data_IF_182035598587
#
_entry.id   IF_182035598587
#
_cell.length_a   1.000
_cell.length_b   1.000
_cell.length_c   1.000
_cell.angle_alpha   90.00
_cell.angle_beta   90.00
_cell.angle_gamma   90.00
#
_symmetry.space_group_name_H-M   'P 1'
#
loop_
_entity.id
_entity.type
_entity.pdbx_description
1 polymer ?
#
# COMPACT_ATOMS: atom_id res chain seq x y z
N UNK A 1 -19.13 -41.36 28.43
CA UNK A 1 -18.16 -40.46 29.88
C UNK A 1 -19.06 -39.15 28.95
N UNK A 2 -19.78 -38.18 29.56
CA UNK A 2 -20.24 -37.09 28.59
C UNK A 2 -19.45 -36.16 29.29
N UNK A 3 -18.93 -35.32 27.65
CA UNK A 3 -17.70 -34.30 28.33
C UNK A 3 -18.87 -33.49 28.00
N UNK A 4 -19.19 -32.75 28.78
CA UNK A 4 -20.35 -31.16 29.14
C UNK A 4 -19.68 -30.03 28.39
N UNK A 5 -20.57 -29.58 27.43
CA UNK A 5 -20.53 -28.14 26.85
C UNK A 5 -20.46 -27.96 28.06
N UNK A 6 -19.34 -27.06 28.17
CA UNK A 6 -19.84 -25.52 29.54
C UNK A 6 -20.58 -24.93 28.34
N UNK A 7 -21.75 -24.16 29.20
CA UNK A 7 -22.61 -23.35 28.28
C UNK A 7 -22.10 -21.80 28.41
N UNK A 8 -21.60 -20.91 27.51
CA UNK A 8 -21.04 -19.87 27.28
C UNK A 8 -22.02 -18.75 28.43
N UNK A 9 -21.59 -18.00 28.97
CA UNK A 9 -21.60 -17.09 29.86
C UNK A 9 -21.75 -15.91 29.07
N UNK A 10 -22.88 -14.94 28.45
CA UNK A 10 -23.15 -13.79 28.24
C UNK A 10 -22.52 -12.75 29.04
N UNK A 11 -21.03 -11.88 29.06
CA UNK A 11 -21.16 -11.45 30.30
C UNK A 11 -21.55 -9.63 29.50
N UNK A 12 -22.95 -9.27 30.09
CA UNK A 12 -23.10 -8.15 29.56
C UNK A 12 -22.51 -7.35 30.78
N UNK A 13 -21.79 -6.21 30.94
CA UNK A 13 -20.72 -5.35 31.77
C UNK A 13 -21.85 -3.75 31.83
N UNK A 14 -22.69 -3.60 32.24
CA UNK A 14 -23.88 -2.27 32.02
C UNK A 14 -23.35 -1.23 33.19
N UNK A 15 -22.13 -0.72 33.63
CA UNK A 15 -21.76 0.01 34.63
C UNK A 15 -22.73 1.04 34.95
N UNK A 16 -23.78 0.88 35.19
CA UNK A 16 -24.82 2.27 35.14
C UNK A 16 -24.73 3.09 36.41
N UNK A 17 -24.00 4.02 36.60
CA UNK A 17 -23.62 5.05 37.76
C UNK A 17 -24.34 6.17 37.25
N UNK A 18 -25.71 6.11 38.12
CA UNK A 18 -26.64 7.58 37.20
C UNK A 18 -26.03 9.29 37.74
N UNK A 19 -25.82 9.63 36.74
CA UNK A 19 -25.76 11.33 36.73
C UNK A 19 -25.40 11.69 35.14
N UNK A 20 -26.51 11.75 34.32
CA UNK A 20 -26.40 11.73 32.79
C UNK A 20 -26.07 10.88 32.10
N UNK A 21 -27.54 10.19 31.26
CA UNK A 21 -27.01 8.84 30.42
C UNK A 21 -25.98 8.54 29.38
N UNK A 22 -24.79 8.74 29.41
CA UNK A 22 -23.74 8.21 28.37
C UNK A 22 -24.27 6.75 28.20
N UNK A 23 -24.42 6.47 26.64
CA UNK A 23 -24.69 4.69 26.57
C UNK A 23 -23.66 4.71 26.10
N UNK A 24 -22.52 3.20 26.72
CA UNK A 24 -21.89 2.57 26.57
C UNK A 24 -22.29 0.95 26.51
N UNK A 25 -21.82 0.52 25.23
CA UNK A 25 -22.15 -0.77 24.60
C UNK A 25 -21.33 -1.92 25.25
N UNK A 26 -21.27 -2.67 25.30
CA UNK A 26 -20.39 -3.68 25.49
C UNK A 26 -21.08 -5.35 25.41
N UNK A 27 -20.74 -5.99 24.27
CA UNK A 27 -21.13 -7.56 24.34
C UNK A 27 -20.29 -8.26 24.11
N UNK A 28 -20.50 -9.29 24.50
CA UNK A 28 -19.27 -10.24 24.38
C UNK A 28 -19.94 -12.02 24.63
N UNK A 29 -19.89 -12.83 23.01
CA UNK A 29 -20.22 -14.06 23.29
C UNK A 29 -18.88 -14.33 22.56
N UNK A 30 -18.84 -15.79 24.02
CA UNK A 30 -17.87 -17.03 24.10
C UNK A 30 -18.30 -18.07 23.57
N UNK A 31 -17.84 -18.75 22.48
CA UNK A 31 -18.16 -20.29 22.50
C UNK A 31 -16.68 -21.25 22.24
N UNK A 32 -16.55 -21.89 23.23
CA UNK A 32 -15.10 -22.51 23.57
C UNK A 32 -14.75 -22.36 24.53
N UNK A 33 -13.03 -23.24 24.96
CA UNK A 33 -12.29 -22.79 26.08
C UNK A 33 -11.29 -21.87 25.65
N UNK A 34 -11.05 -21.53 27.42
CA UNK A 34 -10.10 -20.36 27.48
C UNK A 34 -9.95 -19.20 26.35
N UNK A 35 -11.43 -18.65 25.75
CA UNK A 35 -11.40 -17.32 25.61
C UNK A 35 -11.42 -16.32 26.29
N UNK A 36 -10.76 -15.06 25.70
CA UNK A 36 -10.82 -13.75 26.57
C UNK A 36 -10.83 -12.68 25.72
N UNK A 37 -12.06 -11.79 26.65
CA UNK A 37 -12.23 -10.62 26.14
C UNK A 37 -11.83 -9.42 26.89
N UNK A 38 -11.21 -8.36 27.17
CA UNK A 38 -10.96 -7.13 27.85
C UNK A 38 -11.61 -6.29 27.27
N UNK A 39 -12.29 -5.34 27.78
CA UNK A 39 -12.99 -4.35 27.00
C UNK A 39 -13.11 -3.09 28.15
N UNK A 40 -12.05 -1.74 27.51
CA UNK A 40 -12.37 -0.69 28.35
C UNK A 40 -12.76 0.25 27.45
N UNK A 41 -13.88 1.30 28.13
CA UNK A 41 -14.83 2.38 27.39
C UNK A 41 -14.80 3.17 28.54
N UNK A 42 -14.12 4.63 28.38
CA UNK A 42 -14.15 5.82 28.41
C UNK A 42 -14.74 6.64 27.59
N UNK A 43 -15.31 8.04 28.06
CA UNK A 43 -15.57 9.29 27.57
C UNK A 43 -16.78 9.81 27.26
N UNK A 44 -17.87 9.81 26.56
CA UNK A 44 -19.31 10.08 26.22
C UNK A 44 -20.11 9.29 24.95
N UNK A 45 -20.93 9.83 24.79
CA UNK A 45 -22.33 8.48 24.26
C UNK A 45 -21.94 8.04 23.28
N UNK A 46 -22.13 7.29 22.41
CA UNK A 46 -22.20 6.03 21.60
C UNK A 46 -20.68 5.83 21.18
N UNK A 47 -20.30 4.87 22.13
CA UNK A 47 -19.16 3.88 22.23
C UNK A 47 -19.43 2.67 22.41
N UNK A 48 -19.36 1.98 21.61
CA UNK A 48 -19.72 0.20 21.55
C UNK A 48 -18.82 -0.44 21.21
N UNK A 49 -18.86 -1.61 21.81
CA UNK A 49 -18.01 -2.49 21.53
C UNK A 49 -18.34 -3.87 21.47
N UNK A 50 -18.80 -4.65 20.05
CA UNK A 50 -19.42 -5.97 19.62
C UNK A 50 -18.70 -6.96 19.42
N UNK A 51 -18.14 -8.16 20.51
CA UNK A 51 -17.25 -9.09 20.20
C UNK A 51 -17.80 -10.52 20.47
N UNK A 52 -17.18 -11.37 19.41
CA UNK A 52 -17.79 -12.80 19.16
C UNK A 52 -17.06 -13.62 19.03
N UNK A 53 -16.46 -14.54 19.62
CA UNK A 53 -15.55 -15.75 19.87
C UNK A 53 -15.83 -17.11 19.99
N UNK A 54 -15.45 -17.62 19.25
CA UNK A 54 -15.98 -19.40 19.18
C UNK A 54 -14.38 -19.85 18.46
N UNK A 55 -14.38 -21.49 19.57
CA UNK A 55 -13.60 -21.95 19.02
C UNK A 55 -12.24 -21.61 20.89
N UNK A 56 -10.50 -22.00 20.48
CA UNK A 56 -10.09 -22.21 21.56
C UNK A 56 -8.76 -21.10 21.49
N UNK A 57 -8.88 -19.99 23.08
CA UNK A 57 -7.89 -19.27 23.61
C UNK A 57 -7.64 -18.23 22.39
N UNK A 58 -8.59 -17.65 21.85
CA UNK A 58 -8.96 -16.66 21.21
C UNK A 58 -8.91 -15.26 22.27
N UNK A 59 -7.99 -14.25 21.90
CA UNK A 59 -8.10 -12.92 22.56
C UNK A 59 -8.59 -11.59 21.99
N UNK A 60 -9.01 -10.86 22.55
CA UNK A 60 -9.48 -9.46 21.97
C UNK A 60 -9.25 -8.46 23.57
N UNK A 61 -8.43 -7.41 22.64
CA UNK A 61 -8.25 -6.24 23.78
C UNK A 61 -8.52 -4.55 23.35
N UNK A 62 -9.62 -4.31 23.80
CA UNK A 62 -10.27 -3.18 23.18
C UNK A 62 -10.18 -2.02 24.08
N UNK A 63 -9.50 -0.89 24.02
CA UNK A 63 -9.69 0.38 24.46
C UNK A 63 -10.45 1.37 23.75
N UNK A 64 -10.94 1.95 24.33
CA UNK A 64 -11.98 3.47 23.60
C UNK A 64 -11.90 4.41 24.58
N UNK A 65 -11.17 5.15 24.36
CA UNK A 65 -11.74 6.46 24.88
C UNK A 65 -12.33 7.91 24.02
N UNK A 66 -13.58 8.25 24.00
CA UNK A 66 -13.90 9.29 23.42
C UNK A 66 -15.42 8.98 23.04
N UNK A 67 -15.77 9.75 21.80
CA UNK A 67 -17.29 9.62 21.91
C UNK A 67 -17.44 8.98 20.11
N UNK A 68 -18.49 7.99 20.18
CA UNK A 68 -19.15 8.04 18.65
C UNK A 68 -17.78 6.88 17.92
N UNK A 69 -17.37 5.87 18.63
CA UNK A 69 -16.36 4.98 18.76
C UNK A 69 -17.01 3.37 18.44
N UNK A 70 -16.57 3.00 17.74
CA UNK A 70 -17.37 1.50 17.20
C UNK A 70 -16.28 0.78 17.19
N UNK A 71 -16.55 -0.46 17.76
CA UNK A 71 -15.48 -1.93 17.46
C UNK A 71 -16.64 -3.01 17.08
N UNK A 72 -16.86 -4.10 16.25
CA UNK A 72 -17.31 -5.24 15.69
C UNK A 72 -16.13 -5.91 15.45
N UNK A 73 -15.94 -7.04 16.27
CA UNK A 73 -14.85 -7.79 16.07
C UNK A 73 -15.39 -9.59 15.85
N UNK A 74 -15.15 -10.37 15.50
CA UNK A 74 -15.78 -11.48 15.39
C UNK A 74 -14.58 -12.58 15.10
N UNK A 75 -14.09 -13.23 15.82
CA UNK A 75 -12.97 -14.27 16.02
C UNK A 75 -13.24 -15.88 15.90
N UNK A 76 -13.10 -16.77 14.65
CA UNK A 76 -13.27 -18.05 14.54
C UNK A 76 -12.00 -18.87 14.66
N UNK A 77 -12.41 -19.82 15.23
CA UNK A 77 -10.75 -20.90 15.50
C UNK A 77 -9.62 -21.05 16.75
N UNK A 78 -8.44 -20.79 17.02
CA UNK A 78 -7.69 -21.10 17.48
C UNK A 78 -6.86 -19.61 18.12
N UNK A 79 -7.09 -19.46 19.27
CA UNK A 79 -5.68 -18.64 19.66
C UNK A 79 -5.36 -17.43 18.55
N UNK A 80 -6.61 -16.82 18.05
CA UNK A 80 -6.41 -15.29 17.38
C UNK A 80 -6.51 -14.40 18.01
N UNK A 81 -5.46 -13.72 17.91
CA UNK A 81 -5.78 -12.17 18.58
C UNK A 81 -5.91 -10.57 17.93
N UNK A 82 -6.88 -10.04 18.73
CA UNK A 82 -7.53 -8.57 18.65
C UNK A 82 -6.84 -7.66 19.35
N UNK A 83 -6.20 -6.65 19.11
CA UNK A 83 -5.78 -5.35 20.01
C UNK A 83 -5.98 -4.02 19.16
N UNK A 84 -7.57 -3.25 19.64
CA UNK A 84 -8.06 -2.13 19.25
C UNK A 84 -7.69 -0.84 20.61
N UNK A 85 -7.27 -0.05 20.24
CA UNK A 85 -7.56 1.16 20.51
C UNK A 85 -7.59 2.65 20.27
N UNK A 86 -9.10 2.88 20.60
CA UNK A 86 -9.68 4.31 19.96
C UNK A 86 -9.75 5.49 20.78
N UNK A 87 -9.01 6.53 20.42
CA UNK A 87 -9.04 7.79 21.13
C UNK A 87 -9.29 9.38 20.44
N UNK A 88 -10.63 9.45 20.15
CA UNK A 88 -11.29 10.68 19.52
C UNK A 88 -12.72 11.00 18.98
N UNK A 89 -13.22 11.15 18.43
CA UNK A 89 -14.39 11.15 17.78
C UNK A 89 -14.49 10.41 16.80
N UNK A 90 -15.30 9.28 16.05
CA UNK A 90 -16.31 9.35 14.97
C UNK A 90 -15.37 7.53 14.57
N UNK A 91 -14.49 6.67 15.66
CA UNK A 91 -13.80 5.92 15.06
C UNK A 91 -14.31 4.79 14.88
N UNK A 92 -14.24 4.05 13.95
CA UNK A 92 -15.00 2.94 13.35
C UNK A 92 -14.07 1.66 13.16
N UNK A 93 -14.26 0.66 13.45
CA UNK A 93 -13.41 -1.26 13.22
C UNK A 93 -14.45 -1.80 13.17
N UNK A 94 -13.70 -2.56 11.78
CA UNK A 94 -14.38 -3.55 11.77
C UNK A 94 -13.38 -4.76 11.47
N UNK A 95 -13.71 -6.15 12.48
CA UNK A 95 -12.12 -6.92 12.60
C UNK A 95 -12.91 -8.70 12.46
N UNK A 96 -12.42 -8.92 11.48
CA UNK A 96 -12.89 -10.54 10.93
C UNK A 96 -11.44 -11.80 11.32
N UNK A 97 -11.79 -12.45 11.88
CA UNK A 97 -10.32 -13.59 11.80
C UNK A 97 -11.27 -14.86 11.85
N UNK A 98 -10.63 -15.93 10.87
CA UNK A 98 -10.78 -17.56 10.66
C UNK A 98 -10.00 -18.04 10.53
N UNK A 99 -9.50 -18.60 11.70
CA UNK A 99 -8.44 -19.93 11.59
C UNK A 99 -7.59 -20.17 13.20
N UNK A 100 -6.12 -20.22 12.68
CA UNK A 100 -5.23 -20.39 13.66
C UNK A 100 -4.58 -18.98 13.60
N UNK A 101 -4.00 -18.49 15.06
CA UNK A 101 -3.04 -17.92 15.51
C UNK A 101 -2.93 -16.07 14.69
N UNK A 102 -4.05 -16.36 13.91
CA UNK A 102 -4.21 -15.18 13.14
C UNK A 102 -3.84 -13.50 14.23
N UNK A 103 -3.08 -12.08 14.14
CA UNK A 103 -2.95 -10.95 14.69
C UNK A 103 -3.15 -10.34 14.30
N UNK A 104 -4.70 -9.20 14.64
CA UNK A 104 -4.84 -7.75 14.29
C UNK A 104 -4.47 -6.74 15.39
N UNK A 105 -3.86 -5.66 14.98
CA UNK A 105 -3.57 -4.65 15.96
C UNK A 105 -3.77 -3.10 15.54
N UNK A 106 -4.47 -2.73 16.28
CA UNK A 106 -5.09 -1.17 15.40
C UNK A 106 -5.39 -0.34 16.32
N UNK A 107 -4.54 0.69 15.76
CA UNK A 107 -4.63 2.07 16.91
C UNK A 107 -5.11 2.81 15.96
N UNK A 108 -6.28 4.08 16.25
CA UNK A 108 -7.00 5.25 15.52
C UNK A 108 -7.02 6.39 16.60
N UNK A 109 -5.67 7.62 16.59
CA UNK A 109 -6.05 8.10 17.07
C UNK A 109 -6.46 9.38 16.23
N UNK A 110 -7.37 10.23 16.45
CA UNK A 110 -8.23 11.08 15.36
C UNK A 110 -8.80 12.35 15.93
N UNK A 111 -9.13 13.62 15.37
CA UNK A 111 -10.10 14.69 15.67
C UNK A 111 -11.33 14.65 14.90
N UNK A 112 -11.44 13.37 14.07
CA UNK A 112 -12.22 13.42 13.16
C UNK A 112 -12.60 11.69 12.66
N UNK A 113 -13.85 11.63 11.67
CA UNK A 113 -14.12 10.12 11.81
C UNK A 113 -12.48 9.26 10.87
N UNK A 114 -12.47 7.99 11.15
CA UNK A 114 -11.81 7.11 10.57
C UNK A 114 -12.22 5.51 10.68
N UNK A 115 -12.11 5.05 9.52
CA UNK A 115 -12.96 3.31 9.49
C UNK A 115 -11.33 2.41 8.99
N UNK A 116 -11.33 1.52 9.61
CA UNK A 116 -10.41 0.50 9.98
C UNK A 116 -11.32 -1.02 9.41
N UNK A 117 -11.59 -1.07 8.27
CA UNK A 117 -12.15 -2.81 8.00
C UNK A 117 -10.76 -3.62 8.05
N UNK A 118 -10.83 -4.74 8.53
CA UNK A 118 -9.94 -5.96 8.69
C UNK A 118 -10.27 -7.33 8.51
N UNK A 119 -9.83 -8.29 7.37
CA UNK A 119 -10.13 -10.08 7.07
C UNK A 119 -9.10 -10.58 7.35
N UNK A 120 -8.76 -11.03 8.20
CA UNK A 120 -7.99 -12.32 8.05
C UNK A 120 -8.39 -13.92 7.91
N UNK A 121 -7.81 -14.73 7.27
CA UNK A 121 -8.43 -16.00 6.77
C UNK A 121 -7.43 -16.93 6.86
N UNK A 122 -7.19 -17.39 7.59
CA UNK A 122 -5.93 -18.81 7.71
C UNK A 122 -5.11 -18.79 8.79
N UNK A 123 -3.58 -18.59 8.98
CA UNK A 123 -2.58 -18.96 10.16
C UNK A 123 -2.11 -18.14 9.88
N UNK A 124 -1.46 -17.67 11.19
CA UNK A 124 -0.41 -16.82 11.35
C UNK A 124 -0.34 -15.46 11.08
N UNK A 125 -1.49 -15.27 10.21
CA UNK A 125 -1.02 -14.07 9.20
C UNK A 125 -1.22 -12.69 10.30
N UNK A 126 -0.48 -11.15 9.88
CA UNK A 126 -0.78 -10.10 10.95
C UNK A 126 -0.64 -9.17 10.05
N UNK A 127 -1.68 -8.56 10.70
CA UNK A 127 -2.40 -6.86 10.45
C UNK A 127 -2.29 -6.37 11.18
N UNK A 128 -1.03 -4.50 10.83
CA UNK A 128 -0.92 -3.70 11.93
C UNK A 128 -1.60 -2.27 10.79
N UNK A 129 -3.05 -1.40 11.94
CA UNK A 129 -3.17 -0.23 11.37
C UNK A 129 -3.17 0.67 12.32
N UNK A 130 -2.09 1.65 12.15
CA UNK A 130 -2.31 2.68 12.58
C UNK A 130 -2.57 4.27 11.77
N UNK A 131 -3.82 5.01 12.18
CA UNK A 131 -4.43 5.88 12.07
C UNK A 131 -4.32 7.11 13.03
N UNK A 132 -3.13 7.42 12.92
CA UNK A 132 -2.63 8.78 13.85
C UNK A 132 -2.85 10.41 13.49
N UNK A 133 -3.38 11.08 14.09
CA UNK A 133 -3.65 12.46 14.27
C UNK A 133 -4.57 12.35 12.63
N UNK A 134 -5.32 12.29 12.44
CA UNK A 134 -6.01 11.79 10.82
C UNK A 134 -8.10 12.28 11.17
N UNK A 135 -8.21 13.01 10.23
CA UNK A 135 -9.66 13.38 9.52
C UNK A 135 -9.92 12.88 8.16
N UNK A 136 -11.09 12.01 8.25
CA UNK A 136 -11.66 10.62 7.14
C UNK A 136 -10.43 9.82 6.36
N UNK A 137 -9.92 8.95 7.22
CA UNK A 137 -9.39 8.07 6.82
C UNK A 137 -9.92 6.64 7.18
N UNK A 138 -9.64 5.91 5.78
CA UNK A 138 -10.34 4.40 5.31
C UNK A 138 -9.20 3.26 5.43
N UNK A 139 -9.22 2.21 5.71
CA UNK A 139 -8.40 1.25 5.24
C UNK A 139 -8.90 0.11 5.22
N UNK A 140 -8.75 -0.63 4.10
CA UNK A 140 -9.15 -1.60 3.67
C UNK A 140 -8.62 -2.88 3.66
N UNK A 141 -8.19 -4.06 4.40
CA UNK A 141 -7.31 -5.14 4.32
C UNK A 141 -7.85 -6.22 4.45
N UNK A 142 -7.58 -7.76 3.40
CA UNK A 142 -7.85 -8.72 3.44
C UNK A 142 -6.42 -9.40 3.03
N UNK A 143 -6.66 -10.61 3.89
CA UNK A 143 -5.11 -11.57 4.01
C UNK A 143 -5.83 -13.01 3.99
N UNK A 144 -5.56 -13.34 3.46
CA UNK A 144 -5.64 -14.90 2.71
C UNK A 144 -4.59 -15.64 2.75
N UNK A 145 -4.43 -16.77 3.99
CA UNK A 145 -3.66 -18.20 3.58
C UNK A 145 -2.61 -18.01 4.67
N UNK A 146 -1.01 -18.01 4.75
CA UNK A 146 -0.71 -18.37 5.75
C UNK A 146 0.70 -17.16 6.19
N UNK A 147 0.79 -16.24 7.46
CA UNK A 147 1.65 -16.17 7.74
C UNK A 147 1.63 -14.28 6.89
N UNK A 148 0.76 -14.04 6.35
CA UNK A 148 1.36 -12.94 5.57
C UNK A 148 0.89 -11.83 6.48
N UNK A 149 1.44 -10.83 6.23
CA UNK A 149 1.82 -9.55 7.18
C UNK A 149 1.74 -8.26 6.35
N UNK A 150 0.90 -7.16 7.14
CA UNK A 150 0.55 -5.87 6.55
C UNK A 150 1.09 -4.74 7.68
N UNK A 151 1.19 -3.85 7.36
CA UNK A 151 1.55 -2.38 8.49
C UNK A 151 1.36 -1.93 7.52
N UNK A 152 -0.11 -0.87 7.62
CA UNK A 152 -0.32 0.61 7.35
C UNK A 152 0.05 1.65 8.52
N UNK A 153 0.45 2.78 7.95
CA UNK A 153 0.55 4.29 8.62
C UNK A 153 -0.56 4.98 7.79
N UNK A 154 -1.51 5.66 8.37
CA UNK A 154 -2.17 6.87 7.48
C UNK A 154 -2.06 7.92 8.42
N UNK A 155 -1.68 9.09 8.12
CA UNK A 155 -1.57 10.11 8.86
C UNK A 155 -2.16 11.55 8.33
N UNK A 156 -2.29 12.31 8.82
CA UNK A 156 -3.20 13.78 8.25
C UNK A 156 -4.36 13.91 7.75
N UNK A 157 -5.14 13.91 6.29
CA UNK A 157 -6.41 13.75 6.02
C UNK A 157 -6.60 13.03 4.91
N UNK A 158 -7.83 12.02 4.48
CA UNK A 158 -8.50 12.09 3.45
C UNK A 158 -7.42 10.56 3.09
N UNK A 159 -6.63 9.60 3.51
CA UNK A 159 -6.25 8.50 3.34
C UNK A 159 -6.81 7.54 3.06
N UNK A 160 -6.83 6.68 2.03
CA UNK A 160 -7.34 5.41 1.51
C UNK A 160 -6.14 4.40 1.20
N UNK A 161 -6.69 3.45 1.76
CA UNK A 161 -5.91 1.96 1.45
C UNK A 161 -7.12 0.68 1.15
N UNK A 162 -6.59 0.15 0.09
CA UNK A 162 -7.02 -0.99 0.04
C UNK A 162 -5.81 -1.84 -0.48
N UNK A 163 -6.09 -3.09 -0.05
CA UNK A 163 -4.84 -4.24 0.17
C UNK A 163 -5.30 -5.44 0.40
N UNK A 164 -4.94 -6.36 -0.46
CA UNK A 164 -5.41 -7.67 -0.63
C UNK A 164 -3.65 -8.44 -0.56
N UNK A 165 -3.63 -9.57 0.12
CA UNK A 165 -2.78 -10.68 0.23
C UNK A 165 -3.36 -11.58 0.26
N UNK A 166 -3.11 -12.56 -1.03
CA UNK A 166 -3.47 -13.79 -0.99
C UNK A 166 -2.24 -15.06 -1.04
N UNK A 167 -2.40 -16.09 -0.31
CA UNK A 167 -1.09 -16.84 -0.41
C UNK A 167 -0.18 -17.19 0.93
N UNK A 168 1.28 -17.23 0.85
CA UNK A 168 1.85 -17.35 1.95
C UNK A 168 2.98 -16.47 2.08
N UNK A 169 2.85 -15.98 3.40
CA UNK A 169 4.30 -15.12 3.69
C UNK A 169 4.78 -13.26 3.00
N UNK A 170 3.50 -13.27 2.29
CA UNK A 170 3.79 -11.82 1.31
C UNK A 170 3.93 -10.53 2.27
N UNK A 171 4.33 -9.66 2.16
CA UNK A 171 4.75 -8.93 3.31
C UNK A 171 4.22 -7.56 2.58
N UNK A 172 3.58 -6.17 3.44
CA UNK A 172 3.19 -4.78 2.85
C UNK A 172 3.49 -3.92 3.76
N UNK A 173 4.05 -2.86 3.48
CA UNK A 173 4.56 -1.87 4.84
C UNK A 173 3.64 -0.32 3.19
N UNK A 174 3.19 0.28 4.19
CA UNK A 174 2.45 1.47 3.60
C UNK A 174 2.22 2.95 4.14
N UNK A 175 3.13 3.85 3.72
CA UNK A 175 2.95 4.36 4.39
C UNK A 175 1.90 5.98 3.57
N UNK A 176 0.78 6.34 4.35
CA UNK A 176 0.04 7.63 3.39
C UNK A 176 0.09 8.85 4.97
N UNK A 177 0.27 10.29 3.73
CA UNK A 177 0.59 11.50 4.54
C UNK A 177 -0.12 12.13 3.54
N UNK A 178 -1.15 12.61 3.85
CA UNK A 178 -2.43 13.41 3.25
C UNK A 178 -3.28 12.85 2.09
N UNK A 179 -4.13 13.96 1.02
CA UNK A 179 -4.96 12.83 0.31
C UNK A 179 -4.43 11.52 -0.39
N UNK A 180 -3.54 10.87 -0.43
CA UNK A 180 -3.21 9.93 -0.82
C UNK A 180 -4.08 8.17 -1.05
N UNK A 181 -3.97 7.56 -2.20
CA UNK A 181 -4.82 6.65 -2.00
C UNK A 181 -4.26 5.64 -2.66
N UNK A 182 -4.07 4.52 -2.58
CA UNK A 182 -3.54 3.75 -2.76
C UNK A 182 -4.05 1.74 -2.54
N UNK A 183 -3.55 1.23 -3.34
CA UNK A 183 -3.68 -0.19 -3.75
C UNK A 183 -2.45 -1.27 -3.68
N UNK A 184 -2.71 -2.19 -3.02
CA UNK A 184 -1.88 -3.91 -3.03
C UNK A 184 -2.02 -4.47 -3.25
N UNK A 185 -2.07 -5.42 -4.17
CA UNK A 185 -2.89 -6.95 -4.62
C UNK A 185 -1.00 -7.35 -4.52
N UNK A 186 -1.14 -8.72 -3.61
CA UNK A 186 0.16 -9.56 -3.64
C UNK A 186 -0.62 -10.86 -3.89
N UNK A 187 0.01 -11.49 -4.77
CA UNK A 187 -0.46 -13.20 -4.54
C UNK A 187 0.28 -14.41 -5.37
N UNK A 188 0.57 -14.95 -4.34
CA UNK A 188 1.45 -16.18 -4.28
C UNK A 188 2.60 -16.10 -2.73
N UNK A 189 3.53 -16.16 -3.04
CA UNK A 189 4.65 -16.73 -1.67
C UNK A 189 5.48 -15.26 -1.97
N UNK A 190 5.95 -15.21 -0.41
CA UNK A 190 6.99 -13.89 -0.18
C UNK A 190 7.17 -12.79 -0.84
N UNK A 191 6.18 -12.60 -1.77
CA UNK A 191 6.48 -10.85 -2.27
C UNK A 191 6.14 -9.65 -1.02
N UNK A 192 6.62 -8.34 -1.80
CA UNK A 192 7.23 -7.91 -0.56
C UNK A 192 6.85 -6.43 -1.34
N UNK A 193 5.80 -5.05 -1.01
CA UNK A 193 5.72 -4.07 -1.27
C UNK A 193 5.85 -2.90 0.12
N UNK A 194 7.27 -2.11 -0.16
CA UNK A 194 7.52 -0.99 1.00
C UNK A 194 6.34 0.07 -0.13
N UNK A 195 5.47 0.74 0.14
CA UNK A 195 4.82 2.05 -0.68
C UNK A 195 4.74 2.75 0.55
N UNK A 196 5.07 4.11 0.03
CA UNK A 196 5.03 5.92 1.08
C UNK A 196 4.81 6.86 0.00
N UNK A 197 3.31 7.34 0.88
CA UNK A 197 2.76 8.04 -0.65
C UNK A 197 2.51 9.79 0.32
N UNK A 198 2.77 10.76 0.39
CA UNK A 198 2.88 11.94 0.56
C UNK A 198 2.82 13.24 -0.34
N UNK A 199 1.64 13.66 0.18
CA UNK A 199 0.79 14.45 -0.60
C UNK A 199 0.22 16.05 0.01
N UNK A 200 -0.06 17.05 -0.80
CA UNK A 200 -1.17 18.02 -0.40
C UNK A 200 -2.22 18.13 -1.25
N UNK A 201 -1.63 18.02 -2.66
CA UNK A 201 -2.89 17.43 -3.41
C UNK A 201 -3.66 16.27 -3.87
N UNK A 202 -4.18 15.38 -4.54
CA UNK A 202 -4.27 13.57 -4.48
C UNK A 202 -3.21 13.23 -5.05
N UNK A 203 -3.05 11.57 -4.67
CA UNK A 203 -2.25 10.85 -4.82
C UNK A 203 -2.65 9.31 -5.47
N UNK A 204 -2.20 8.98 -6.29
CA UNK A 204 -2.92 7.55 -6.22
C UNK A 204 -1.28 6.45 -6.68
N UNK A 205 -1.85 5.22 -6.17
CA UNK A 205 -0.71 4.53 -6.61
C UNK A 205 -1.25 2.93 -6.98
N UNK A 206 -0.86 2.02 -7.24
CA UNK A 206 -1.33 0.83 -7.03
C UNK A 206 0.02 -0.26 -7.23
N UNK A 207 -0.08 -0.98 -6.42
CA UNK A 207 1.17 -2.20 -6.95
C UNK A 207 1.06 -3.68 -6.79
N UNK A 208 0.76 -4.13 -8.18
CA UNK A 208 0.16 -5.66 -7.99
C UNK A 208 1.65 -6.54 -8.13
N UNK A 209 1.55 -7.84 -7.38
CA UNK A 209 2.38 -8.38 -7.61
C UNK A 209 1.99 -9.78 -7.49
N UNK A 210 2.20 -10.47 -8.52
CA UNK A 210 1.79 -12.21 -8.49
C UNK A 210 2.95 -12.67 -8.81
N UNK A 211 2.92 -14.12 -8.26
CA UNK A 211 4.32 -14.80 -8.19
C UNK A 211 4.89 -15.33 -7.06
N UNK A 212 6.27 -15.12 -6.91
CA UNK A 212 7.57 -15.48 -6.05
C UNK A 212 8.53 -14.73 -5.61
N UNK A 213 8.71 -13.84 -4.48
CA UNK A 213 9.84 -13.58 -3.80
C UNK A 213 9.93 -11.78 -4.90
N UNK A 214 9.02 -11.50 -5.39
CA UNK A 214 8.69 -10.03 -6.16
C UNK A 214 8.76 -8.94 -4.82
N UNK A 215 9.82 -7.82 -5.47
CA UNK A 215 9.94 -6.91 -4.22
C UNK A 215 9.44 -5.45 -5.23
N UNK A 216 9.13 -4.72 -4.29
CA UNK A 216 8.39 -3.04 -4.77
C UNK A 216 8.70 -2.28 -3.63
N UNK A 217 9.84 -1.23 -4.12
CA UNK A 217 10.22 -0.45 -2.78
C UNK A 217 9.69 1.33 -4.11
N UNK A 218 8.23 1.98 -3.42
CA UNK A 218 8.09 2.80 -4.52
C UNK A 218 7.46 3.93 -2.97
N UNK A 219 8.47 5.22 -3.43
CA UNK A 219 8.30 6.47 -2.81
C UNK A 219 7.39 7.54 -3.90
N UNK A 220 6.38 7.99 -3.46
CA UNK A 220 5.89 9.13 -3.92
C UNK A 220 5.47 9.98 -3.27
N UNK A 221 5.70 11.57 -3.92
CA UNK A 221 5.54 12.88 -3.41
C UNK A 221 5.20 13.68 -3.89
N UNK A 222 4.20 14.35 -3.99
CA UNK A 222 3.14 15.30 -4.92
C UNK A 222 3.41 16.61 -4.06
N UNK A 223 4.21 17.71 -4.51
CA UNK A 223 4.32 18.94 -3.32
C UNK A 223 3.24 20.09 -4.05
N UNK A 224 2.21 19.63 -4.71
CA UNK A 224 1.08 20.84 -5.22
C UNK A 224 0.01 20.22 -4.42
N UNK A 225 -0.59 21.45 -4.06
CA UNK A 225 -1.94 21.58 -3.48
C UNK A 225 -3.40 21.22 -4.40
N UNK A 226 -3.20 21.45 -5.76
CA UNK A 226 -3.81 21.24 -6.84
C UNK A 226 -3.46 20.34 -8.16
N UNK A 227 -2.31 19.35 -7.57
CA UNK A 227 -1.70 18.71 -8.09
C UNK A 227 -2.35 16.83 -7.90
N UNK A 228 -2.27 16.30 -8.76
CA UNK A 228 -2.58 15.04 -9.06
C UNK A 228 -1.61 13.70 -9.39
N UNK A 229 -0.90 13.12 -9.22
CA UNK A 229 0.21 12.20 -9.40
C UNK A 229 -0.44 10.73 -9.38
N UNK A 230 0.25 10.14 -10.50
CA UNK A 230 -0.10 8.68 -10.58
C UNK A 230 1.11 7.36 -10.53
N UNK A 231 0.74 6.40 -9.91
CA UNK A 231 2.10 4.64 -10.25
C UNK A 231 1.29 3.97 -10.45
N UNK A 232 1.32 3.20 -11.61
CA UNK A 232 1.24 1.73 -11.33
C UNK A 232 2.38 0.71 -11.16
N UNK A 233 2.29 -0.32 -11.10
CA UNK A 233 3.33 -1.49 -11.24
C UNK A 233 2.84 -2.58 -10.94
N UNK A 234 3.16 -3.44 -12.06
CA UNK A 234 3.06 -4.65 -12.06
C UNK A 234 4.16 -5.78 -12.38
N UNK A 235 4.22 -6.86 -11.41
CA UNK A 235 5.18 -7.84 -11.42
C UNK A 235 4.77 -9.07 -11.27
N UNK A 236 5.35 -10.11 -12.66
CA UNK A 236 4.55 -10.74 -12.38
C UNK A 236 5.54 -12.44 -12.83
N UNK A 237 5.64 -13.06 -11.75
CA UNK A 237 6.81 -14.02 -12.04
C UNK A 237 7.86 -14.04 -10.81
N UNK A 238 8.45 -14.50 -10.89
CA UNK A 238 9.53 -14.83 -9.92
C UNK A 238 10.73 -13.32 -9.25
N UNK A 239 10.99 -13.36 -8.02
CA UNK A 239 12.44 -12.22 -7.99
C UNK A 239 12.30 -10.99 -8.82
N UNK A 240 11.44 -10.42 -8.94
CA UNK A 240 11.71 -9.50 -9.80
C UNK A 240 11.92 -8.10 -8.74
N UNK A 241 12.34 -7.47 -8.94
CA UNK A 241 12.64 -5.81 -7.92
C UNK A 241 12.46 -4.51 -8.81
N UNK A 242 11.93 -3.96 -7.95
CA UNK A 242 11.22 -2.31 -8.69
C UNK A 242 11.60 -1.28 -7.28
N UNK A 243 12.77 -0.63 -7.74
CA UNK A 243 12.57 0.15 -6.71
C UNK A 243 12.12 1.98 -7.50
N UNK A 244 11.51 2.47 -6.70
CA UNK A 244 10.50 3.52 -7.29
C UNK A 244 10.53 4.99 -6.75
N UNK A 245 11.51 6.35 -6.70
CA UNK A 245 10.94 7.51 -6.52
C UNK A 245 10.58 8.58 -7.49
N UNK A 246 9.25 9.09 -7.25
CA UNK A 246 8.30 9.56 -7.80
C UNK A 246 7.96 11.28 -7.63
N UNK A 247 9.22 12.18 -7.26
CA UNK A 247 8.59 13.37 -7.04
C UNK A 247 7.94 14.37 -7.66
N UNK A 248 6.46 14.10 -8.44
CA UNK A 248 6.35 14.79 -9.27
C UNK A 248 4.74 15.69 -9.16
N UNK A 249 4.58 16.71 -9.45
CA UNK A 249 3.39 17.10 -9.91
C UNK A 249 2.28 17.01 -10.83
N UNK A 250 1.41 16.24 -11.09
CA UNK A 250 0.61 15.61 -12.35
C UNK A 250 1.35 15.03 -13.01
N UNK A 251 2.07 13.51 -12.50
CA UNK A 251 3.29 12.72 -12.77
C UNK A 251 2.49 11.55 -13.25
N UNK A 252 2.88 10.50 -14.10
CA UNK A 252 2.23 8.91 -14.88
C UNK A 252 2.97 8.34 -14.54
N UNK A 253 3.16 7.04 -13.90
CA UNK A 253 3.75 5.85 -13.94
C UNK A 253 3.45 4.62 -13.89
N UNK A 254 3.26 4.24 -15.09
CA UNK A 254 3.10 2.72 -15.51
C UNK A 254 4.07 1.76 -15.38
N UNK A 255 4.28 0.67 -15.45
CA UNK A 255 5.40 -0.21 -15.81
C UNK A 255 4.86 -1.96 -15.09
N UNK A 256 4.78 -2.81 -16.03
CA UNK A 256 5.07 -4.38 -15.96
C UNK A 256 6.26 -5.50 -16.43
N UNK A 257 6.83 -5.62 -15.33
CA UNK A 257 7.69 -6.97 -15.02
C UNK A 257 7.11 -8.31 -15.49
N UNK A 258 7.30 -9.04 -16.37
CA UNK A 258 7.16 -10.32 -16.42
C UNK A 258 8.44 -11.26 -16.63
N UNK A 259 8.41 -12.38 -16.01
CA UNK A 259 9.21 -13.32 -16.03
C UNK A 259 10.07 -13.25 -14.27
N UNK A 260 11.54 -13.43 -14.60
CA UNK A 260 12.51 -13.75 -13.75
C UNK A 260 13.20 -12.69 -13.11
N UNK A 261 13.80 -12.40 -12.12
CA UNK A 261 15.22 -11.39 -11.51
C UNK A 261 14.87 -10.21 -12.35
N UNK A 262 14.12 -9.45 -13.10
CA UNK A 262 13.83 -8.32 -13.74
C UNK A 262 14.04 -7.56 -12.85
N UNK A 263 14.92 -6.33 -12.69
CA UNK A 263 15.37 -5.55 -11.91
C UNK A 263 14.70 -3.76 -12.93
N UNK A 264 14.04 -2.95 -12.01
CA UNK A 264 13.88 -1.20 -12.07
C UNK A 264 13.96 -0.79 -11.13
N UNK A 265 15.05 0.57 -11.65
CA UNK A 265 15.45 1.52 -11.02
C UNK A 265 14.42 3.05 -11.71
N UNK A 266 14.02 3.15 -10.71
CA UNK A 266 13.22 4.82 -11.48
C UNK A 266 13.55 6.07 -10.61
N UNK A 267 14.19 6.74 -10.65
CA UNK A 267 14.28 8.58 -10.32
C UNK A 267 13.61 9.73 -11.14
N UNK A 268 12.01 10.14 -10.67
CA UNK A 268 11.67 11.03 -11.73
C UNK A 268 10.93 11.86 -10.51
N UNK A 269 11.53 13.58 -11.03
CA UNK A 269 11.34 14.51 -10.45
C UNK A 269 11.07 15.50 -11.48
N UNK A 270 9.69 16.08 -10.58
CA UNK A 270 9.66 18.15 -11.05
C UNK A 270 10.72 18.61 -10.99
N UNK A 271 10.92 19.95 -11.68
CA UNK A 271 11.73 20.97 -11.43
C UNK A 271 11.33 21.47 -10.48
N UNK A 272 12.41 21.95 -9.36
CA UNK A 272 12.15 22.75 -8.10
C UNK A 272 13.30 23.21 -7.85
N UNK A 273 12.92 24.74 -7.87
CA UNK A 273 14.13 25.60 -6.46
C UNK A 273 13.75 26.84 -6.17
N UNK A 274 13.36 27.87 -7.54
CA UNK A 274 12.93 29.08 -7.69
C UNK A 274 11.78 29.84 -8.12
N UNK A 275 11.24 30.02 -6.60
CA UNK A 275 9.73 30.84 -6.76
C UNK A 275 9.33 31.16 -7.57
N UNK A 276 7.45 30.79 -7.11
CA UNK A 276 5.73 30.88 -7.21
C UNK A 276 5.86 31.31 -8.90
N UNK A 277 6.26 30.02 -9.93
CA UNK A 277 5.26 30.27 -11.31
C UNK A 277 4.43 28.31 -11.38
N UNK A 278 3.14 28.81 -11.84
CA UNK A 278 2.31 27.25 -12.29
C UNK A 278 2.89 26.23 -13.04
N UNK A 279 4.06 26.00 -13.99
CA UNK A 279 4.74 25.00 -14.48
C UNK A 279 5.71 24.08 -13.78
N UNK A 280 4.92 23.00 -13.40
CA UNK A 280 4.81 21.69 -12.93
C UNK A 280 3.92 20.86 -13.89
N UNK A 281 4.20 20.34 -15.16
CA UNK A 281 3.86 19.26 -15.37
C UNK A 281 4.85 18.34 -15.38
N UNK A 282 3.89 17.22 -14.37
CA UNK A 282 5.18 15.89 -14.66
C UNK A 282 4.86 15.13 -15.68
N UNK A 283 6.05 13.77 -15.97
CA UNK A 283 6.04 13.37 -16.91
C UNK A 283 5.46 12.29 -16.84
N UNK A 284 5.20 11.60 -18.02
CA UNK A 284 5.45 10.41 -18.16
C UNK A 284 6.01 8.92 -18.47
N UNK A 285 5.67 8.26 -17.61
CA UNK A 285 6.76 6.72 -18.23
C UNK A 285 5.56 5.86 -18.00
N UNK A 286 5.86 4.68 -19.14
CA UNK A 286 5.33 3.69 -19.48
C UNK A 286 6.55 2.47 -19.92
N UNK A 287 6.00 0.89 -19.77
CA UNK A 287 7.36 0.43 -19.80
C UNK A 287 6.47 -1.11 -19.27
N UNK A 288 7.42 -1.86 -20.69
CA UNK A 288 7.21 -3.28 -20.05
C UNK A 288 8.61 -4.06 -20.29
N UNK A 289 9.09 -4.79 -19.41
CA UNK A 289 10.39 -6.03 -19.00
C UNK A 289 9.85 -7.37 -18.76
N UNK A 290 9.86 -8.41 -19.85
CA UNK A 290 9.79 -9.51 -20.02
C UNK A 290 10.71 -10.74 -20.74
N UNK A 291 10.93 -11.55 -19.35
CA UNK A 291 11.66 -12.68 -19.52
C UNK A 291 12.88 -12.83 -18.20
N UNK A 292 13.86 -13.26 -18.47
CA UNK A 292 14.64 -12.92 -17.36
C UNK A 292 16.06 -12.25 -17.06
N UNK A 293 15.93 -11.94 -15.97
CA UNK A 293 17.25 -10.95 -15.79
C UNK A 293 17.72 -9.84 -16.32
N UNK A 294 16.50 -9.16 -16.71
CA UNK A 294 16.63 -8.02 -17.34
C UNK A 294 16.15 -6.82 -16.81
N UNK A 295 16.87 -5.71 -16.76
CA UNK A 295 17.69 -4.27 -16.03
C UNK A 295 17.07 -3.10 -16.92
N UNK A 296 16.50 -2.39 -15.89
CA UNK A 296 15.87 -0.76 -16.79
C UNK A 296 16.49 -0.01 -15.04
N UNK A 297 17.02 1.14 -15.73
CA UNK A 297 17.46 2.38 -14.97
C UNK A 297 16.52 3.44 -15.89
N UNK A 298 16.14 4.53 -14.83
CA UNK A 298 15.15 5.44 -15.77
C UNK A 298 15.45 6.53 -14.59
N UNK A 299 15.98 7.56 -14.77
CA UNK A 299 16.03 8.90 -14.33
C UNK A 299 15.51 10.41 -15.29
N UNK A 300 14.48 10.95 -14.95
CA UNK A 300 13.53 11.89 -15.40
C UNK A 300 13.04 13.00 -15.26
N UNK A 301 13.17 14.29 -15.42
CA UNK A 301 12.23 15.64 -14.66
C UNK A 301 11.83 16.19 -16.65
N UNK A 302 10.80 16.58 -15.55
CA UNK A 302 9.91 17.83 -16.51
C UNK A 302 10.87 18.92 -17.39
N UNK A 303 10.43 19.65 -18.18
CA UNK A 303 8.82 19.91 -18.57
C UNK A 303 7.97 18.90 -19.78
N UNK A 304 7.07 18.68 -19.57
CA UNK A 304 6.12 18.01 -21.02
C UNK A 304 6.28 16.86 -21.40
N UNK A 305 7.71 15.88 -21.25
CA UNK A 305 8.04 14.50 -20.95
C UNK A 305 7.66 13.59 -22.02
N UNK A 306 8.52 12.34 -22.01
CA UNK A 306 7.35 11.08 -22.27
C UNK A 306 7.76 10.15 -22.27
N UNK A 307 8.45 9.03 -21.65
CA UNK A 307 9.33 8.00 -21.92
C UNK A 307 8.23 6.60 -22.88
N UNK A 308 8.89 5.11 -23.35
CA UNK A 308 7.97 4.15 -23.91
C UNK A 308 8.88 3.08 -24.16
N UNK A 309 9.01 1.78 -22.93
CA UNK A 309 10.22 1.13 -23.52
C UNK A 309 9.49 -0.16 -23.26
N UNK A 310 10.16 -0.92 -24.11
CA UNK A 310 10.07 -3.14 -24.36
C UNK A 310 11.08 -3.41 -24.07
N UNK A 311 11.37 -4.49 -23.37
CA UNK A 311 12.90 -4.91 -23.39
C UNK A 311 12.25 -6.77 -23.33
N UNK A 312 12.99 -7.58 -24.17
CA UNK A 312 12.20 -8.95 -24.26
C UNK A 312 12.76 -9.76 -24.32
N UNK A 313 13.56 -10.77 -23.58
CA UNK A 313 14.71 -11.96 -23.31
C UNK A 313 15.60 -12.04 -22.12
N UNK A 314 16.61 -12.09 -22.21
CA UNK A 314 17.88 -12.64 -21.33
C UNK A 314 18.82 -11.45 -20.76
N UNK A 315 18.60 -10.97 -19.94
CA UNK A 315 20.25 -10.24 -19.20
C UNK A 315 20.32 -8.99 -20.50
N UNK A 316 18.95 -8.55 -20.85
CA UNK A 316 19.38 -6.90 -21.68
C UNK A 316 19.37 -5.96 -20.34
N UNK A 317 20.10 -5.43 -20.57
CA UNK A 317 20.00 -3.68 -19.81
C UNK A 317 19.68 -2.70 -20.96
N UNK A 318 18.59 -1.59 -19.98
CA UNK A 318 18.76 -0.13 -20.55
C UNK A 318 18.75 0.66 -19.51
N UNK A 319 19.30 1.96 -20.09
CA UNK A 319 19.68 2.84 -19.29
C UNK A 319 19.42 4.54 -19.83
N UNK A 320 18.46 5.27 -18.96
CA UNK A 320 18.06 6.32 -19.86
C UNK A 320 17.73 7.42 -18.23
N UNK A 321 17.84 8.53 -19.13
CA UNK A 321 18.09 9.45 -18.10
C UNK A 321 17.72 11.20 -19.44
N UNK A 322 17.07 11.79 -18.79
CA UNK A 322 15.94 12.96 -19.35
C UNK A 322 15.58 14.27 -18.65
N UNK A 323 15.90 15.51 -19.17
CA UNK A 323 15.60 17.13 -18.60
C UNK A 323 15.40 17.63 -19.46
N UNK A 324 14.88 19.22 -19.27
CA UNK A 324 14.40 20.21 -17.83
C UNK A 324 13.53 20.90 -18.31
N UNK A 325 13.22 22.18 -17.48
CA UNK A 325 11.95 22.99 -17.76
C UNK A 325 12.39 24.24 -18.48
N UNK A 326 11.95 25.01 -19.51
CA UNK A 326 11.82 26.04 -20.15
C UNK A 326 11.52 26.22 -21.87
N UNK A 327 10.96 24.95 -22.41
CA UNK A 327 10.22 25.00 -23.63
C UNK A 327 10.05 23.53 -24.15
N UNK A 328 8.94 23.76 -25.01
CA UNK A 328 8.28 22.45 -25.92
C UNK A 328 9.59 21.46 -26.51
N UNK A 329 9.33 20.39 -26.23
CA UNK A 329 9.63 18.49 -26.79
C UNK A 329 10.71 17.95 -26.32
N UNK A 330 9.72 16.74 -25.91
CA UNK A 330 10.14 15.83 -25.34
C UNK A 330 9.21 14.16 -25.76
N UNK A 331 10.36 13.53 -25.75
CA UNK A 331 9.89 11.69 -26.36
C UNK A 331 10.99 11.07 -26.02
N UNK A 332 10.93 9.65 -25.59
CA UNK A 332 11.72 8.34 -25.29
C UNK A 332 10.96 6.76 -26.02
N UNK A 333 11.79 6.29 -26.50
CA UNK A 333 11.78 5.21 -27.17
C UNK A 333 12.64 3.73 -26.86
N UNK A 334 12.73 3.03 -26.36
CA UNK A 334 13.64 1.38 -26.43
C UNK A 334 12.93 0.18 -26.69
N UNK A 335 13.02 -0.29 -27.34
CA UNK A 335 12.60 -1.79 -27.88
C UNK A 335 13.48 -2.73 -28.07
N UNK A 336 14.02 -3.35 -27.21
CA UNK A 336 14.95 -4.32 -27.24
C UNK A 336 14.74 -5.89 -27.15
N UNK A 337 15.32 -6.84 -28.20
CA UNK A 337 15.07 -8.20 -28.20
C UNK A 337 16.01 -9.06 -28.20
N UNK A 338 15.63 -10.07 -27.92
CA UNK A 338 16.87 -11.21 -27.22
C UNK A 338 17.84 -10.93 -26.04
N UNK A 339 19.27 -11.15 -26.26
CA UNK A 339 20.27 -11.55 -25.26
C UNK A 339 21.12 -10.74 -25.10
N UNK A 340 21.43 -10.55 -23.58
CA UNK A 340 22.43 -9.68 -23.72
C UNK A 340 22.70 -8.50 -24.13
N UNK A 341 21.84 -7.56 -24.39
CA UNK A 341 21.83 -6.65 -25.10
C UNK A 341 21.74 -5.28 -24.16
N UNK A 342 22.54 -3.98 -24.71
CA UNK A 342 23.01 -2.76 -24.07
C UNK A 342 22.15 -1.73 -24.88
N UNK A 343 21.04 -0.86 -23.94
CA UNK A 343 20.99 -0.04 -24.71
C UNK A 343 21.05 1.46 -23.51
N UNK A 344 21.11 2.72 -24.26
CA UNK A 344 21.25 3.57 -22.97
C UNK A 344 21.23 5.34 -23.86
N UNK A 345 20.04 5.95 -23.37
CA UNK A 345 19.84 7.08 -23.87
C UNK A 345 19.78 7.93 -22.74
N UNK A 346 19.99 9.26 -23.26
CA UNK A 346 20.53 10.52 -22.67
C UNK A 346 20.35 11.58 -23.01
N UNK A 347 19.34 12.77 -22.38
CA UNK A 347 18.58 14.13 -23.28
C UNK A 347 18.61 15.21 -22.59
N UNK A 348 18.59 16.05 -23.62
CA UNK A 348 18.51 17.70 -22.62
C UNK A 348 18.29 18.64 -23.95
N UNK A 349 18.14 20.13 -24.09
CA UNK A 349 16.74 21.11 -23.57
C UNK A 349 16.02 22.05 -24.96
N UNK A 350 15.32 22.41 -24.56
CA UNK A 350 14.96 24.30 -24.43
C UNK A 350 14.88 24.95 -25.78
N UNK A 351 14.64 23.89 -26.95
CA UNK A 351 14.10 24.66 -27.90
C UNK A 351 13.29 23.19 -28.97
N UNK A 352 12.73 23.85 -29.97
CA UNK A 352 11.44 23.29 -30.18
C UNK A 352 11.79 21.82 -30.41
N UNK A 353 10.95 20.54 -29.85
CA UNK A 353 10.65 19.54 -31.20
C UNK A 353 11.07 18.39 -30.78
N UNK A 354 11.59 17.72 -29.11
CA UNK A 354 12.46 16.53 -29.41
C UNK A 354 11.73 15.01 -29.79
N UNK A 355 12.73 13.98 -29.74
CA UNK A 355 12.63 12.19 -30.01
C UNK A 355 13.45 11.25 -29.66
N UNK A 356 13.26 10.52 -29.09
CA UNK A 356 14.32 9.24 -28.92
C UNK A 356 13.83 8.38 -29.02
N UNK A 357 14.75 7.17 -29.61
CA UNK A 357 14.12 5.67 -29.95
C UNK A 357 15.95 4.86 -30.13
N UNK A 358 15.01 3.40 -29.22
CA UNK A 358 16.45 2.40 -29.92
C UNK A 358 15.66 1.26 -29.97
N UNK A 359 15.88 0.48 -31.24
CA UNK A 359 15.65 -0.97 -31.38
C UNK A 359 16.97 -1.67 -31.83
N UNK A 360 16.70 -3.02 -31.37
CA UNK A 360 17.53 -3.84 -30.85
C UNK A 360 17.47 -5.40 -31.18
N UNK A 361 17.40 -6.23 -32.30
CA UNK A 361 17.12 -7.68 -32.30
C UNK A 361 18.78 -8.59 -32.25
N UNK A 362 18.64 -9.61 -31.61
CA UNK A 362 19.64 -10.70 -31.18
C UNK A 362 19.90 -10.77 -30.28
N UNK A 363 22.24 -10.90 -30.16
CA UNK A 363 22.85 -11.29 -29.01
C UNK A 363 24.32 -10.56 -28.95
N UNK A 364 23.76 -9.79 -27.84
CA UNK A 364 25.18 -8.70 -27.87
C UNK A 364 25.00 -7.40 -28.19
N UNK A 365 24.24 -7.07 -28.54
CA UNK A 365 23.97 -5.64 -29.80
C UNK A 365 24.24 -4.49 -28.36
N UNK A 366 24.91 -3.57 -28.78
CA UNK A 366 25.39 -1.99 -27.52
C UNK A 366 24.51 -1.14 -28.75
N UNK A 367 23.91 -0.06 -28.47
CA UNK A 367 23.66 1.14 -28.83
C UNK A 367 23.72 2.23 -27.61
N UNK A 368 23.72 3.43 -28.01
CA UNK A 368 23.85 4.73 -26.86
C UNK A 368 23.86 6.12 -27.80
N UNK A 369 22.43 6.63 -27.44
CA UNK A 369 22.50 7.95 -27.74
C UNK A 369 22.78 9.02 -26.53
N UNK A 370 23.29 10.34 -27.41
CA UNK A 370 23.28 11.27 -26.64
C UNK A 370 22.70 12.62 -27.51
N UNK A 371 21.70 13.24 -26.75
CA UNK A 371 21.15 14.54 -27.33
C UNK A 371 20.96 15.63 -26.39
N UNK A 372 21.30 16.83 -27.15
CA UNK A 372 21.83 18.12 -26.16
C UNK A 372 20.87 19.29 -27.46
#
# INVERSE_FOLDING_TARGET
MFARSLLAATLSFALTAHAQEWAFEATTEQNGNDNSAQIDQQGGPYVSANVVQTGDINKVAIQQVGYNLIVEATQLGNANTLNTNQEGFGLWVHSYQEGERNVQNIAQRTMDWAEATINQIGTDNTATVNQLDTDYNNATLNQLGHANALTLEQAVFLNSLQANQDGTGNQATVGQYGNASGQVDQYGQFNTVVSSQSTYGRLSGSISQTGESNRADVIQTDPSYYGGSTASLMQNGSSNIADLTLYTTNGSFDFTQTGNGNELMVYQYGSSAVGYEENIRGGRITGQSSGDYNRVDIIQGGDNNSLDLLQNGADNIISVSQTSYESDGDSGVINQVGNANYASLDQQVINSGGTASIEQTGMGNRSVIFQR
#
